data_IF_195671586091
#
_entry.id   IF_195671586091
#
_cell.length_a   1.000
_cell.length_b   1.000
_cell.length_c   1.000
_cell.angle_alpha   90.00
_cell.angle_beta   90.00
_cell.angle_gamma   90.00
#
_symmetry.space_group_name_H-M   'P 1'
#
loop_
_entity.id
_entity.type
_entity.pdbx_description
1 polymer ?
#
# COMPACT_ATOMS: atom_id res chain seq x y z
N UNK A 1 9.51 -9.18 -13.16
CA UNK A 1 9.85 -7.99 -13.13
C UNK A 1 9.80 -7.75 -11.59
N UNK A 2 11.38 -7.62 -11.29
CA UNK A 2 11.57 -6.95 -10.23
C UNK A 2 11.66 -5.82 -10.23
N UNK A 3 10.21 -4.62 -9.42
CA UNK A 3 10.17 -3.24 -9.25
C UNK A 3 11.08 -2.81 -8.73
N UNK A 4 12.22 -2.95 -8.00
CA UNK A 4 12.73 -2.26 -6.58
C UNK A 4 13.37 -0.94 -7.02
N UNK A 5 13.18 0.24 -5.84
CA UNK A 5 13.62 1.23 -5.87
C UNK A 5 14.11 1.35 -4.96
N UNK A 6 15.26 2.11 -4.80
CA UNK A 6 15.71 2.72 -3.25
C UNK A 6 15.44 4.33 -3.08
N UNK A 7 14.79 4.36 -2.45
CA UNK A 7 13.69 5.35 -1.58
C UNK A 7 14.98 6.54 -0.64
N UNK A 8 14.83 7.54 -0.57
CA UNK A 8 15.69 8.03 0.87
C UNK A 8 14.15 8.68 1.48
N UNK A 9 14.45 8.22 2.82
CA UNK A 9 13.38 8.59 3.85
C UNK A 9 13.21 10.13 4.13
N UNK A 10 12.01 10.80 4.05
CA UNK A 10 12.06 12.70 4.22
C UNK A 10 12.87 12.33 5.73
N UNK A 11 12.86 13.82 6.05
CA UNK A 11 13.07 14.03 7.70
C UNK A 11 11.67 14.01 8.28
N UNK A 12 11.00 13.76 7.90
CA UNK A 12 9.15 13.71 8.19
C UNK A 12 8.77 12.31 8.86
N UNK A 13 9.80 10.85 8.01
CA UNK A 13 9.64 9.77 7.96
C UNK A 13 8.86 9.03 6.99
N UNK A 14 8.70 10.25 5.80
CA UNK A 14 7.75 9.42 4.91
C UNK A 14 8.63 8.88 3.88
N UNK A 15 8.31 8.15 2.75
CA UNK A 15 8.83 7.91 2.07
C UNK A 15 7.96 7.72 0.57
N UNK A 16 7.99 8.47 -0.75
CA UNK A 16 7.40 8.04 -1.51
C UNK A 16 7.31 7.26 -2.57
N UNK A 17 6.66 6.73 -2.85
CA UNK A 17 5.97 5.39 -3.76
C UNK A 17 6.00 5.79 -5.03
N UNK A 18 7.46 5.04 -5.49
CA UNK A 18 7.82 5.49 -7.38
C UNK A 18 6.02 5.54 -8.09
N UNK A 19 6.04 5.85 -9.30
CA UNK A 19 4.87 6.03 -9.49
C UNK A 19 4.41 4.61 -10.88
N UNK A 20 5.53 4.18 -10.80
CA UNK A 20 5.39 2.65 -11.65
C UNK A 20 4.48 1.45 -10.43
N UNK A 21 5.13 1.50 -9.04
CA UNK A 21 4.40 0.65 -8.01
C UNK A 21 2.78 1.45 -8.44
N UNK A 22 2.94 2.81 -8.09
CA UNK A 22 1.51 2.77 -7.81
C UNK A 22 0.43 2.31 -9.17
N UNK A 23 0.88 2.41 -9.94
CA UNK A 23 0.33 2.20 -11.45
C UNK A 23 -0.13 0.98 -11.43
N UNK A 24 0.72 0.37 -11.04
CA UNK A 24 0.95 -1.90 -11.15
C UNK A 24 0.08 -2.05 -9.57
N UNK A 25 0.21 -1.42 -9.08
CA UNK A 25 -1.24 -1.42 -7.68
C UNK A 25 -2.18 -0.73 -7.67
N UNK A 26 -2.86 0.27 -8.69
CA UNK A 26 -3.88 0.49 -8.63
C UNK A 26 -3.87 1.66 -7.26
N UNK A 27 -2.68 2.16 -7.17
CA UNK A 27 -3.06 3.16 -5.61
C UNK A 27 -2.84 4.37 -6.54
N UNK A 28 -4.17 5.14 -5.59
CA UNK A 28 -4.24 6.62 -6.33
C UNK A 28 -4.08 7.43 -4.88
N UNK A 29 -4.23 8.89 -5.61
CA UNK A 29 -4.05 9.93 -3.91
C UNK A 29 -5.46 9.89 -2.89
N UNK A 30 -5.16 9.78 -1.64
CA UNK A 30 -6.38 9.83 -1.10
C UNK A 30 -6.47 7.86 -0.59
N UNK A 31 -5.98 7.16 -1.41
CA UNK A 31 -6.13 5.92 -0.63
C UNK A 31 -5.60 5.51 0.36
N UNK A 32 -6.56 4.72 1.23
CA UNK A 32 -5.24 4.04 2.36
C UNK A 32 -4.21 2.82 2.14
N UNK A 33 -3.31 2.36 3.45
CA UNK A 33 -2.51 1.80 3.11
C UNK A 33 -1.84 1.18 4.31
N UNK A 34 -2.48 -0.25 4.28
CA UNK A 34 -1.86 -0.35 5.79
C UNK A 34 -0.48 -0.88 5.80
N UNK A 35 0.28 -0.35 7.27
CA UNK A 35 1.54 -0.93 7.14
C UNK A 35 1.97 -1.33 8.49
N UNK A 36 2.48 -2.59 7.31
CA UNK A 36 2.89 -3.76 8.75
C UNK A 36 4.63 -4.24 8.54
N UNK A 37 4.75 -4.99 9.47
CA UNK A 37 5.76 -5.61 9.93
C UNK A 37 6.54 -7.03 9.94
N UNK A 38 6.73 -7.58 8.61
CA UNK A 38 6.65 -9.03 8.51
C UNK A 38 8.59 -9.12 8.27
N UNK A 39 8.89 -10.41 9.37
CA UNK A 39 9.62 -10.28 9.51
C UNK A 39 10.93 -9.36 10.06
N UNK A 40 11.95 -8.85 8.36
CA UNK A 40 12.68 -8.00 8.98
C UNK A 40 12.42 -6.57 7.93
N UNK A 41 11.17 -6.32 7.05
CA UNK A 41 10.58 -5.86 6.06
C UNK A 41 9.43 -5.41 6.56
N UNK A 42 9.27 -4.17 5.93
CA UNK A 42 8.14 -3.05 6.07
C UNK A 42 7.14 -3.74 4.77
N UNK A 43 5.44 -4.08 4.62
CA UNK A 43 5.02 -4.40 3.78
C UNK A 43 3.84 -3.66 3.73
N UNK A 44 3.84 -2.56 3.02
CA UNK A 44 2.12 -1.76 2.46
C UNK A 44 1.41 -2.64 1.49
N UNK A 45 -0.02 -2.54 2.24
CA UNK A 45 -0.99 -3.51 1.84
C UNK A 45 -1.88 -2.29 1.20
N UNK A 46 -2.09 -1.65 -0.16
CA UNK A 46 -3.22 -0.92 0.24
C UNK A 46 -4.68 -1.53 0.21
N UNK A 47 -5.41 -0.52 0.73
CA UNK A 47 -6.80 -0.82 1.15
C UNK A 47 -7.70 0.30 0.52
N UNK A 48 -8.81 -0.27 0.15
CA UNK A 48 -9.80 0.99 0.22
C UNK A 48 -11.02 0.52 1.24
N UNK A 49 -10.91 2.32 1.35
CA UNK A 49 -12.36 2.23 2.43
C UNK A 49 -13.49 1.31 1.73
N UNK A 50 -13.97 0.64 2.01
CA UNK A 50 -15.57 -0.22 1.55
C UNK A 50 -16.37 0.47 2.56
N UNK A 51 -17.28 1.44 2.71
CA UNK A 51 -18.70 1.49 3.53
C UNK A 51 -18.70 -0.12 4.10
N UNK A 52 -18.58 -0.01 5.68
CA UNK A 52 -19.21 -0.91 6.18
C UNK A 52 -20.43 -1.09 6.37
N UNK A 53 -21.37 -0.62 5.47
CA UNK A 53 -22.80 -1.17 4.68
C UNK A 53 -22.89 -1.96 3.46
N UNK A 54 -21.44 -1.81 2.63
CA UNK A 54 -21.48 -2.53 1.66
C UNK A 54 -20.12 -3.60 1.48
N UNK A 55 -19.71 -3.76 3.19
CA UNK A 55 -19.13 -5.07 3.41
C UNK A 55 -19.08 -6.31 3.15
N UNK A 56 -20.45 -7.18 2.56
CA UNK A 56 -21.25 -7.82 2.83
C UNK A 56 -20.12 -9.02 1.22
N UNK A 57 -18.83 -8.74 0.85
CA UNK A 57 -18.27 -9.79 0.16
C UNK A 57 -16.67 -10.12 0.84
N UNK A 58 -15.86 -10.86 2.00
CA UNK A 58 -15.55 -11.54 1.16
C UNK A 58 -15.12 -12.57 2.62
N UNK A 59 -15.97 -13.82 2.72
CA UNK A 59 -15.45 -14.93 2.99
C UNK A 59 -14.30 -15.30 1.80
N UNK A 60 -12.90 -15.84 2.50
CA UNK A 60 -12.36 -17.04 1.45
C UNK A 60 -12.26 -18.21 1.42
N UNK A 61 -13.63 -18.85 0.74
CA UNK A 61 -13.25 -20.26 -0.20
C UNK A 61 -11.71 -20.82 0.21
#
# INVERSE_FOLDING_TARGET
MSTSTIMKISPQGQIRIPKKIMITLGIEKGDYVEVDVEKSHIVLKPRKLIDPLQGWYWTKE
#
